data_IF_751732356393
#
_entry.id   IF_751732356393
#
_cell.length_a   1.000
_cell.length_b   1.000
_cell.length_c   1.000
_cell.angle_alpha   90.00
_cell.angle_beta   90.00
_cell.angle_gamma   90.00
#
_symmetry.space_group_name_H-M   'P 1'
#
loop_
_entity.id
_entity.type
_entity.pdbx_description
1 polymer ?
#
# COMPACT_ATOMS: atom_id res chain seq x y z
N UNK A 1 25.23 -14.02 24.59
CA UNK A 1 25.10 -13.05 23.30
C UNK A 1 24.24 -11.94 23.98
N UNK A 2 24.79 -10.62 24.24
CA UNK A 2 23.82 -9.34 24.61
C UNK A 2 22.41 -9.14 23.74
N UNK A 3 21.58 -9.16 24.06
CA UNK A 3 20.41 -9.37 23.25
C UNK A 3 20.79 -7.81 22.81
N UNK A 4 20.51 -7.53 21.36
CA UNK A 4 21.14 -6.09 20.73
C UNK A 4 19.44 -5.35 21.05
N UNK A 5 19.35 -4.01 21.77
CA UNK A 5 17.94 -3.32 22.03
C UNK A 5 17.60 -3.02 20.09
N UNK A 6 16.30 -2.97 20.20
CA UNK A 6 16.01 -2.78 18.83
C UNK A 6 15.65 -1.32 18.66
N UNK A 7 16.01 -0.26 17.43
CA UNK A 7 15.90 1.01 17.24
C UNK A 7 14.58 0.91 16.58
N UNK A 8 13.81 1.88 17.54
CA UNK A 8 12.07 2.32 17.04
C UNK A 8 12.51 2.93 15.83
N UNK A 9 11.08 2.72 14.84
CA UNK A 9 11.23 3.58 13.48
C UNK A 9 9.74 4.02 13.32
N UNK A 10 9.12 5.07 12.75
CA UNK A 10 7.93 5.80 12.67
C UNK A 10 7.79 4.87 11.00
N UNK A 11 6.36 4.36 11.38
CA UNK A 11 5.75 3.83 10.56
C UNK A 11 4.91 4.79 9.62
N UNK A 12 4.49 5.89 10.22
CA UNK A 12 3.56 7.21 9.21
C UNK A 12 4.93 7.76 8.94
N UNK A 13 6.18 8.17 9.64
CA UNK A 13 7.68 9.27 8.39
C UNK A 13 7.86 7.86 7.19
N UNK A 14 7.88 6.80 7.51
CA UNK A 14 8.19 6.07 6.29
C UNK A 14 7.26 6.03 4.68
N UNK A 15 5.84 5.79 5.49
CA UNK A 15 4.89 6.00 5.16
C UNK A 15 4.82 7.46 3.72
N UNK A 16 5.51 8.35 4.37
CA UNK A 16 5.27 9.75 3.60
C UNK A 16 6.80 10.24 2.91
N UNK A 17 7.82 9.52 3.50
CA UNK A 17 9.06 9.73 2.96
C UNK A 17 9.52 8.51 1.79
N UNK A 18 9.00 7.40 2.33
CA UNK A 18 10.02 6.26 1.44
C UNK A 18 11.10 5.44 2.11
N UNK A 19 11.42 6.41 3.39
CA UNK A 19 12.69 5.73 4.31
C UNK A 19 12.57 5.52 5.13
N UNK A 20 12.71 4.09 5.84
CA UNK A 20 12.87 3.50 6.98
C UNK A 20 13.48 3.69 7.81
N UNK A 21 14.01 4.52 8.43
CA UNK A 21 14.62 5.10 9.42
C UNK A 21 16.07 5.45 8.80
N UNK A 22 17.48 4.67 8.99
CA UNK A 22 18.27 4.80 8.18
C UNK A 22 18.28 4.32 6.70
N UNK A 23 17.05 3.59 6.05
CA UNK A 23 17.33 2.72 4.99
C UNK A 23 16.29 3.47 3.97
N UNK A 24 17.11 3.84 3.18
CA UNK A 24 16.56 4.33 1.81
C UNK A 24 16.28 3.73 0.79
N UNK A 25 15.82 3.84 -0.76
CA UNK A 25 15.64 2.84 -1.14
C UNK A 25 16.51 2.71 -2.46
N UNK A 26 17.35 4.11 -2.59
CA UNK A 26 18.66 4.78 -3.22
C UNK A 26 20.00 3.83 -2.89
N UNK A 27 19.96 3.00 -1.52
CA UNK A 27 21.05 2.18 -0.74
C UNK A 27 21.55 0.65 -1.74
N UNK A 28 23.16 0.63 -1.55
CA UNK A 28 23.40 -0.41 -2.31
C UNK A 28 23.62 -1.56 -1.12
N UNK A 29 23.75 -3.17 -1.79
CA UNK A 29 23.85 -4.27 -0.58
C UNK A 29 24.50 -3.69 0.41
N UNK A 30 26.11 -3.50 0.28
CA UNK A 30 27.10 -2.92 1.07
C UNK A 30 26.72 -2.11 2.53
N UNK A 31 25.93 -1.16 2.01
CA UNK A 31 25.32 0.12 3.18
C UNK A 31 23.90 -1.05 3.72
N UNK A 32 23.29 -1.85 3.33
CA UNK A 32 21.91 -2.64 3.60
C UNK A 32 23.03 -3.38 5.04
N UNK A 33 24.20 -4.30 4.72
CA UNK A 33 24.73 -4.84 6.12
C UNK A 33 25.05 -4.31 6.88
N UNK A 34 25.70 -2.76 6.53
CA UNK A 34 26.11 -1.95 7.48
C UNK A 34 24.88 -1.45 8.43
N UNK A 35 23.71 -1.32 7.77
CA UNK A 35 22.40 -1.34 8.54
C UNK A 35 22.06 -2.15 9.60
N UNK A 36 22.08 -3.24 8.82
CA UNK A 36 21.42 -4.39 8.99
C UNK A 36 21.24 -5.44 9.54
N UNK A 37 22.84 -5.47 9.07
CA UNK A 37 23.62 -6.61 9.53
C UNK A 37 23.17 -7.68 8.42
N UNK A 38 23.82 -9.56 8.81
CA UNK A 38 23.42 -10.11 7.26
C UNK A 38 21.96 -10.60 7.45
N UNK A 39 21.44 -11.08 6.67
CA UNK A 39 20.24 -11.30 5.69
C UNK A 39 19.44 -12.68 6.22
N UNK A 40 18.79 -13.12 7.03
CA UNK A 40 18.06 -14.08 7.08
C UNK A 40 18.28 -15.08 5.93
N UNK A 41 17.67 -15.02 4.94
CA UNK A 41 17.21 -15.49 3.58
C UNK A 41 18.23 -14.33 2.58
N UNK A 42 19.53 -14.83 1.60
CA UNK A 42 20.27 -14.44 0.93
C UNK A 42 19.96 -15.11 -0.57
N UNK A 43 19.99 -14.49 -1.24
CA UNK A 43 19.72 -14.98 -2.54
C UNK A 43 20.52 -13.94 -3.56
N UNK A 44 21.05 -14.04 -4.92
CA UNK A 44 21.61 -12.84 -5.53
C UNK A 44 21.43 -11.52 -5.42
N UNK A 45 20.18 -11.47 -5.97
CA UNK A 45 19.71 -9.86 -5.98
C UNK A 45 18.08 -9.96 -4.95
N UNK A 46 18.00 -10.77 -3.97
CA UNK A 46 16.81 -10.86 -3.16
C UNK A 46 17.31 -10.94 -1.62
N UNK A 47 16.68 -10.20 -0.49
CA UNK A 47 17.45 -10.62 0.38
C UNK A 47 16.01 -10.07 1.61
N UNK A 48 15.80 -11.10 2.55
CA UNK A 48 15.02 -10.67 3.65
C UNK A 48 15.10 -10.64 5.07
N UNK A 49 15.21 -10.23 5.65
CA UNK A 49 15.36 -9.62 6.80
C UNK A 49 13.57 -9.30 8.13
N UNK A 50 13.30 -10.73 8.67
CA UNK A 50 11.84 -11.04 9.49
C UNK A 50 10.91 -10.40 8.02
N UNK A 51 10.66 -9.13 8.36
CA UNK A 51 9.36 -9.37 7.75
C UNK A 51 9.81 -7.76 6.25
N UNK A 52 10.83 -7.55 6.51
CA UNK A 52 11.68 -6.68 5.37
C UNK A 52 12.26 -7.28 4.48
N UNK A 53 12.19 -7.26 2.95
CA UNK A 53 12.35 -7.58 2.06
C UNK A 53 13.08 -6.93 1.32
N UNK A 54 13.96 -7.32 0.27
CA UNK A 54 15.05 -5.85 -0.63
C UNK A 54 15.54 -6.86 -1.81
N UNK A 55 14.74 -5.82 -2.91
CA UNK A 55 15.65 -6.78 -4.07
C UNK A 55 16.88 -5.52 -4.88
N UNK A 56 17.49 -6.42 -5.10
CA UNK A 56 18.71 -5.56 -5.44
C UNK A 56 18.97 -5.51 -6.90
N UNK A 57 19.81 -4.77 -7.92
CA UNK A 57 20.35 -4.63 -9.02
C UNK A 57 20.93 -6.33 -9.11
N UNK A 58 21.38 -7.38 -10.03
CA UNK A 58 22.36 -8.30 -10.52
C UNK A 58 23.89 -7.35 -10.56
N UNK A 59 23.91 -6.42 -11.02
CA UNK A 59 24.93 -5.72 -11.48
C UNK A 59 25.59 -4.97 -10.29
N UNK A 60 26.79 -5.04 -10.17
CA UNK A 60 27.79 -3.96 -9.20
C UNK A 60 27.49 -2.40 -9.65
N UNK A 61 27.15 -1.54 -8.86
CA UNK A 61 27.07 -1.35 -7.19
C UNK A 61 26.00 -2.60 -5.88
N UNK A 62 25.06 -3.17 -7.32
CA UNK A 62 23.92 -3.49 -6.68
C UNK A 62 23.16 -3.06 -5.86
N UNK A 63 22.73 -1.54 -6.70
CA UNK A 63 21.54 -0.81 -6.25
C UNK A 63 20.41 -1.92 -5.84
N UNK A 64 19.51 -1.33 -4.69
CA UNK A 64 18.35 -1.35 -4.63
C UNK A 64 17.21 -1.04 -5.84
N UNK A 65 16.69 -2.02 -5.70
CA UNK A 65 15.62 -1.92 -6.61
C UNK A 65 13.84 -1.33 -6.13
N UNK A 66 13.77 -2.18 -4.90
CA UNK A 66 12.71 -1.19 -3.97
C UNK A 66 13.36 -2.48 -2.11
N UNK A 67 12.37 -2.21 -1.52
CA UNK A 67 12.18 -2.70 -0.43
C UNK A 67 10.81 -3.05 0.14
N UNK A 68 10.45 -3.97 1.09
CA UNK A 68 8.87 -3.84 0.95
C UNK A 68 8.70 -4.14 2.80
N UNK A 69 7.75 -4.13 3.51
CA UNK A 69 7.43 -4.33 4.15
C UNK A 69 6.21 -5.31 3.72
N UNK A 70 6.71 -7.15 3.93
CA UNK A 70 6.15 -8.02 3.34
C UNK A 70 5.24 -8.30 4.51
N UNK A 71 3.80 -9.21 3.60
CA UNK A 71 2.88 -9.40 4.93
C UNK A 71 1.97 -9.00 6.19
N UNK A 72 2.11 -7.47 5.40
CA UNK A 72 1.60 -5.85 6.24
C UNK A 72 0.26 -6.22 6.65
N UNK A 73 -0.71 -7.13 6.45
CA UNK A 73 -1.85 -7.73 6.85
C UNK A 73 -1.89 -8.06 8.46
N UNK A 74 -0.29 -8.68 8.63
CA UNK A 74 -0.14 -8.99 10.27
C UNK A 74 0.30 -8.15 11.08
N UNK A 75 0.56 -6.74 10.52
CA UNK A 75 0.91 -5.52 11.18
C UNK A 75 -0.19 -5.53 12.63
N UNK A 76 -0.01 -5.54 13.65
CA UNK A 76 -1.22 -5.28 14.95
C UNK A 76 -0.49 -4.85 16.09
N UNK A 77 -1.34 -4.17 16.43
CA UNK A 77 -0.95 -3.58 18.20
C UNK A 77 -0.35 -2.22 17.66
N UNK A 78 0.41 -1.38 18.99
CA UNK A 78 1.20 -0.04 18.47
C UNK A 78 2.37 -0.20 18.06
N UNK A 79 3.27 -1.07 18.24
CA UNK A 79 4.46 -2.23 18.17
C UNK A 79 4.47 -3.08 17.30
N UNK A 80 5.21 -2.87 16.57
CA UNK A 80 6.09 -4.48 15.49
C UNK A 80 7.08 -4.39 15.49
N UNK A 81 7.97 -5.72 15.24
CA UNK A 81 9.07 -6.46 15.36
C UNK A 81 9.18 -6.27 13.76
N UNK A 82 9.91 -5.73 13.03
CA UNK A 82 10.14 -5.83 11.42
C UNK A 82 11.28 -6.49 11.14
N UNK A 83 12.65 -6.54 12.07
CA UNK A 83 13.57 -7.42 11.96
C UNK A 83 13.95 -7.05 13.03
N UNK A 84 15.53 -8.26 13.20
CA UNK A 84 16.24 -8.26 14.35
C UNK A 84 16.39 -7.20 15.08
N UNK A 85 16.82 -5.81 14.02
CA UNK A 85 17.28 -4.43 14.95
C UNK A 85 16.10 -3.68 15.11
N UNK A 86 15.26 -4.02 14.46
CA UNK A 86 14.47 -2.59 14.15
C UNK A 86 12.83 -3.11 14.70
N UNK A 87 12.28 -2.30 15.08
CA UNK A 87 10.91 -2.03 15.47
C UNK A 87 10.02 -0.67 14.68
N UNK A 88 8.92 -1.13 14.88
CA UNK A 88 7.89 0.05 14.23
C UNK A 88 6.95 0.17 15.04
N UNK A 89 6.84 1.70 15.75
CA UNK A 89 5.42 2.54 15.77
C UNK A 89 4.43 2.48 14.40
N UNK A 90 3.36 1.94 14.84
CA UNK A 90 2.22 1.77 13.64
C UNK A 90 1.57 3.33 13.69
N UNK A 91 1.61 4.13 14.58
CA UNK A 91 1.08 5.08 15.19
C UNK A 91 -0.86 5.20 14.27
N UNK A 92 -1.36 4.11 15.07
CA UNK A 92 -2.52 3.74 14.72
C UNK A 92 -3.15 2.90 13.36
N UNK A 93 -1.74 2.57 12.41
CA UNK A 93 -2.10 1.36 11.17
C UNK A 93 -2.08 0.03 11.81
N UNK A 94 -2.51 -0.77 11.35
CA UNK A 94 -2.39 -1.76 11.30
C UNK A 94 -2.65 -2.55 10.15
N UNK A 95 -2.44 -3.92 9.75
CA UNK A 95 -2.91 -4.48 8.65
C UNK A 95 -4.53 -4.76 8.34
N UNK A 96 -5.22 -3.94 9.14
CA UNK A 96 -6.31 -3.81 8.65
C UNK A 96 -6.78 -2.11 8.33
N UNK A 97 -5.90 -1.47 8.59
CA UNK A 97 -6.23 0.00 8.03
C UNK A 97 -6.69 -0.08 6.50
N UNK A 98 -7.54 0.16 6.16
CA UNK A 98 -8.76 0.42 4.76
C UNK A 98 -7.67 1.33 3.93
N UNK A 99 -7.77 1.35 2.36
CA UNK A 99 -7.49 2.28 1.84
C UNK A 99 -7.69 3.68 2.04
N UNK A 100 -9.21 4.11 2.30
CA UNK A 100 -9.67 5.00 2.73
C UNK A 100 -8.77 5.75 3.83
N UNK A 101 -8.59 4.97 4.91
CA UNK A 101 -7.97 5.25 6.30
C UNK A 101 -6.51 5.96 5.50
N UNK A 102 -5.87 5.02 4.97
CA UNK A 102 -4.53 5.74 4.44
C UNK A 102 -4.61 7.03 3.62
N UNK A 103 -5.35 7.03 3.08
CA UNK A 103 -5.51 8.36 2.25
C UNK A 103 -6.18 9.63 3.17
N UNK A 104 -7.12 9.20 4.30
CA UNK A 104 -7.58 10.17 4.87
C UNK A 104 -6.24 10.34 6.03
N UNK A 105 -5.31 9.67 5.98
CA UNK A 105 -4.79 10.03 7.59
C UNK A 105 -3.56 10.91 7.42
N UNK A 106 -3.72 12.04 6.37
CA UNK A 106 -2.81 13.12 6.07
C UNK A 106 -1.56 12.51 5.93
N UNK A 107 -1.04 11.65 5.17
CA UNK A 107 -0.08 11.01 5.37
C UNK A 107 0.81 12.36 3.78
N UNK A 108 -0.65 12.45 2.70
CA UNK A 108 -0.09 13.07 1.69
C UNK A 108 -1.21 13.98 1.39
N UNK A 109 -1.36 14.75 0.32
CA UNK A 109 -2.75 15.43 -0.42
C UNK A 109 -3.44 14.14 -1.49
N UNK A 110 -4.40 14.08 -0.86
CA UNK A 110 -5.20 12.77 -1.55
C UNK A 110 -4.61 13.51 -3.08
N UNK A 111 -5.09 14.26 -4.18
CA UNK A 111 -4.37 14.08 -5.05
C UNK A 111 -3.00 13.91 -5.62
N UNK A 112 -2.64 14.03 -4.87
CA UNK A 112 -0.57 13.39 -4.98
C UNK A 112 -0.63 11.47 -4.87
N UNK A 113 -1.64 10.79 -4.32
CA UNK A 113 -1.87 9.88 -4.73
C UNK A 113 -2.78 9.27 -5.91
N UNK A 114 -1.89 7.99 -6.55
CA UNK A 114 -3.20 7.93 -7.50
C UNK A 114 -3.53 5.97 -6.70
N UNK A 115 -4.76 6.00 -6.94
CA UNK A 115 -5.20 4.52 -6.63
C UNK A 115 -5.69 3.58 -8.15
N UNK A 116 -5.30 2.14 -7.89
CA UNK A 116 -5.44 1.85 -9.25
C UNK A 116 -5.67 0.57 -8.90
N UNK A 117 -7.10 -0.03 -9.52
CA UNK A 117 -7.78 -0.88 -9.13
C UNK A 117 -7.79 -2.13 -10.51
N UNK A 118 -8.06 -3.64 -10.25
CA UNK A 118 -8.22 -4.04 -11.38
C UNK A 118 -8.81 -6.11 -11.36
N UNK A 119 -9.04 -6.39 -12.10
CA UNK A 119 -9.40 -7.79 -11.81
C UNK A 119 -8.30 -8.32 -12.00
N UNK A 120 -7.97 -9.06 -10.88
CA UNK A 120 -6.35 -9.81 -11.02
C UNK A 120 -6.81 -11.62 -10.34
N UNK A 121 -7.06 -12.46 -12.02
CA UNK A 121 -7.17 -13.80 -11.50
C UNK A 121 -8.65 -13.92 -11.17
N UNK A 122 -9.03 -14.45 -9.77
CA UNK A 122 -10.78 -14.52 -9.90
C UNK A 122 -10.84 -13.21 -8.74
N UNK A 123 -10.10 -12.64 -7.94
CA UNK A 123 -9.65 -11.67 -7.20
C UNK A 123 -9.64 -10.11 -7.32
N UNK A 124 -9.83 -9.21 -6.71
CA UNK A 124 -9.57 -7.95 -7.40
C UNK A 124 -8.15 -7.03 -7.12
N UNK A 125 -7.60 -6.86 -7.48
CA UNK A 125 -5.79 -6.27 -7.29
C UNK A 125 -5.86 -4.45 -6.70
N UNK A 126 -5.26 -4.14 -5.85
CA UNK A 126 -5.78 -2.66 -5.77
C UNK A 126 -4.54 -2.04 -5.13
N UNK A 127 -3.66 -0.97 -5.70
CA UNK A 127 -3.03 -0.23 -4.62
C UNK A 127 -2.90 1.12 -4.96
N UNK A 128 -2.11 1.86 -4.26
CA UNK A 128 -2.48 3.25 -3.43
C UNK A 128 -0.79 3.52 -4.22
N UNK A 129 -0.77 4.46 -4.73
CA UNK A 129 0.86 4.79 -5.42
C UNK A 129 0.52 6.33 -4.73
N UNK A 130 1.99 6.93 -3.95
CA UNK A 130 2.20 8.19 -3.53
C UNK A 130 3.58 8.43 -3.29
N UNK A 131 3.88 9.34 -4.11
CA UNK A 131 6.04 9.37 -3.78
C UNK A 131 6.63 7.90 -4.19
N UNK A 132 7.38 7.93 -3.49
CA UNK A 132 8.05 6.64 -3.38
C UNK A 132 7.70 4.82 -3.13
N UNK A 133 5.76 5.58 -2.54
CA UNK A 133 5.49 4.62 -1.52
C UNK A 133 4.03 3.56 -2.33
N UNK A 134 4.57 2.39 -2.60
CA UNK A 134 3.28 1.92 -3.13
C UNK A 134 2.28 0.75 -1.60
N UNK A 135 1.34 1.22 -1.82
CA UNK A 135 0.85 -0.16 -1.26
C UNK A 135 -0.24 -1.36 -1.57
N UNK A 136 0.20 -2.65 -1.50
CA UNK A 136 -0.81 -3.28 -2.11
C UNK A 136 -1.90 -3.81 -1.69
N UNK A 137 -3.15 -3.96 -1.98
CA UNK A 137 -4.43 -4.53 -1.35
C UNK A 137 -4.61 -5.98 -1.91
N UNK A 138 -5.51 -6.71 -1.21
CA UNK A 138 -5.94 -7.66 -2.18
C UNK A 138 -7.46 -7.53 -1.52
N UNK A 139 -8.46 -8.02 -2.35
CA UNK A 139 -10.01 -8.18 -2.09
C UNK A 139 -10.45 -9.37 -2.40
N UNK A 140 -10.90 -10.15 -1.69
CA UNK A 140 -11.51 -11.28 -2.10
C UNK A 140 -12.53 -11.44 -2.73
N UNK A 141 -12.71 -11.69 -3.57
CA UNK A 141 -14.18 -11.76 -4.65
C UNK A 141 -15.62 -12.69 -4.56
N UNK A 142 -15.01 -13.48 -3.03
CA UNK A 142 -16.05 -14.58 -2.38
C UNK A 142 -17.48 -14.03 -2.97
N UNK A 143 -17.57 -12.50 -2.49
CA UNK A 143 -19.02 -11.91 -2.51
C UNK A 143 -19.62 -11.46 -4.13
N UNK A 144 -19.03 -12.25 -5.16
CA UNK A 144 -19.55 -12.28 -6.39
C UNK A 144 -19.66 -13.70 -6.73
N UNK A 145 -21.00 -13.94 -7.34
CA UNK A 145 -21.29 -15.40 -7.33
C UNK A 145 -21.00 -16.42 -8.13
N UNK A 146 -19.95 -15.83 -8.66
CA UNK A 146 -19.00 -16.65 -9.90
C UNK A 146 -18.02 -16.07 -9.52
N UNK A 147 -17.62 -15.48 -9.10
CA UNK A 147 -16.10 -15.00 -8.71
C UNK A 147 -15.67 -14.19 -9.31
N UNK A 148 -16.21 -13.72 -10.60
CA UNK A 148 -15.90 -12.85 -11.70
C UNK A 148 -15.66 -11.82 -11.80
N UNK A 149 -14.55 -11.12 -10.70
CA UNK A 149 -14.07 -9.82 -10.63
C UNK A 149 -14.00 -8.76 -11.94
N UNK A 150 -14.03 -9.33 -13.17
CA UNK A 150 -13.66 -8.67 -14.54
C UNK A 150 -15.31 -8.23 -14.59
N UNK A 151 -16.11 -9.07 -15.09
CA UNK A 151 -17.83 -9.01 -14.97
C UNK A 151 -18.68 -7.94 -13.73
N UNK A 152 -18.01 -8.35 -12.49
CA UNK A 152 -18.38 -7.63 -11.61
C UNK A 152 -18.17 -5.78 -11.60
N UNK A 153 -16.54 -5.77 -11.93
CA UNK A 153 -16.29 -4.77 -12.20
C UNK A 153 -16.86 -3.61 -13.53
N UNK A 154 -17.07 -3.93 -14.29
CA UNK A 154 -17.77 -3.99 -15.30
C UNK A 154 -19.50 -3.43 -15.16
N UNK A 155 -20.18 -4.36 -14.68
CA UNK A 155 -20.83 -4.11 -14.22
C UNK A 155 -21.67 -2.93 -12.82
N UNK A 156 -20.70 -2.92 -12.06
CA UNK A 156 -20.85 -2.00 -11.06
C UNK A 156 -20.61 -0.66 -11.68
N UNK A 157 -21.31 0.31 -10.82
CA UNK A 157 -21.01 1.54 -10.52
C UNK A 157 -20.12 1.98 -10.00
N UNK A 158 -19.27 2.85 -9.97
CA UNK A 158 -17.84 3.25 -9.40
C UNK A 158 -17.92 3.43 -7.79
N UNK A 159 -19.42 3.89 -7.52
CA UNK A 159 -19.51 3.93 -5.92
C UNK A 159 -19.77 2.85 -5.26
N UNK A 160 -20.13 1.83 -6.00
CA UNK A 160 -20.76 0.60 -5.42
C UNK A 160 -19.07 -0.26 -5.31
N UNK A 161 -18.58 -0.48 -6.33
CA UNK A 161 -17.19 -0.89 -6.30
C UNK A 161 -15.94 -0.62 -5.21
N UNK A 162 -16.18 0.82 -5.20
CA UNK A 162 -14.81 1.51 -4.40
C UNK A 162 -15.61 1.19 -2.83
N UNK A 163 -16.93 1.24 -2.71
CA UNK A 163 -17.18 0.84 -1.30
C UNK A 163 -16.86 -0.26 -0.89
N UNK A 164 -17.55 -1.66 -1.91
CA UNK A 164 -16.61 -2.29 -1.56
C UNK A 164 -15.47 -3.25 -1.08
N UNK A 165 -14.75 -2.69 -2.35
CA UNK A 165 -13.49 -2.82 -1.90
C UNK A 165 -13.25 -2.58 -0.93
N UNK A 166 -13.31 -1.11 -0.62
CA UNK A 166 -12.74 -0.67 0.86
C UNK A 166 -12.91 -0.97 2.02
N UNK A 167 -13.80 -1.49 2.02
CA UNK A 167 -14.75 -2.84 2.75
C UNK A 167 -14.43 -3.84 3.29
N UNK A 168 -13.15 -4.07 2.17
CA UNK A 168 -12.90 -5.77 2.10
C UNK A 168 -11.47 -5.61 1.53
N UNK A 169 -10.72 -5.02 1.72
CA UNK A 169 -9.71 -4.34 1.04
C UNK A 169 -8.81 -4.97 2.52
N UNK A 170 -7.86 -6.26 2.12
CA UNK A 170 -6.80 -7.06 3.02
C UNK A 170 -5.68 -5.64 2.54
N UNK A 171 -4.89 -5.25 3.79
CA UNK A 171 -3.56 -4.98 3.38
C UNK A 171 -2.36 -6.24 3.29
N UNK A 172 -1.53 -6.19 1.91
CA UNK A 172 -0.99 -7.26 1.58
C UNK A 172 0.57 -6.59 1.86
N UNK A 173 1.19 -5.93 1.09
CA UNK A 173 2.42 -5.42 1.37
C UNK A 173 2.40 -3.86 0.81
N UNK A 174 4.03 -3.30 1.58
CA UNK A 174 4.11 -1.87 1.09
C UNK A 174 5.48 -1.72 0.68
N UNK A 175 5.60 -1.47 -0.54
CA UNK A 175 6.95 -0.81 -1.28
C UNK A 175 7.25 0.19 -0.92
N UNK A 176 8.80 0.86 -1.10
CA UNK A 176 9.46 1.76 -1.57
C UNK A 176 10.06 1.78 -2.47
N UNK A 177 10.22 2.84 -3.32
CA UNK A 177 10.94 3.06 -4.46
C UNK A 177 11.96 3.73 -4.75
N UNK A 178 13.11 3.88 -5.13
CA UNK A 178 14.31 4.78 -5.43
C UNK A 178 13.68 6.12 -6.15
N UNK A 179 12.66 5.74 -7.26
CA UNK A 179 11.58 6.69 -8.28
C UNK A 179 10.09 6.49 -7.92
N UNK A 180 9.72 7.73 -7.71
CA UNK A 180 7.74 7.32 -7.65
C UNK A 180 7.72 6.29 -9.15
N UNK A 181 6.75 5.11 -8.52
CA UNK A 181 6.06 4.42 -9.83
C UNK A 181 4.78 4.55 -9.95
N UNK A 182 4.40 4.85 -10.97
CA UNK A 182 3.13 5.20 -11.64
C UNK A 182 2.22 4.12 -11.76
N UNK A 183 2.32 2.44 -11.36
CA UNK A 183 1.82 1.05 -11.73
C UNK A 183 2.59 0.43 -11.20
N UNK A 184 1.66 -0.94 -11.28
CA UNK A 184 2.14 -2.28 -10.18
C UNK A 184 1.92 -3.03 -11.90
N UNK A 185 3.62 -2.98 -12.45
CA UNK A 185 3.65 -4.00 -13.89
C UNK A 185 3.35 -3.40 -15.32
N UNK A 186 3.38 -2.48 -15.32
CA UNK A 186 2.51 -1.81 -17.41
C UNK A 186 1.79 -2.86 -18.00
N UNK A 187 0.66 -2.94 -17.82
CA UNK A 187 -0.09 -4.07 -18.87
C UNK A 187 -0.26 -5.21 -18.23
N UNK A 188 -0.12 -5.35 -16.67
CA UNK A 188 -0.27 -6.91 -16.59
C UNK A 188 -1.82 -7.16 -16.05
N UNK A 189 -2.46 -5.86 -15.93
CA UNK A 189 -3.91 -5.74 -15.75
C UNK A 189 -4.58 -4.54 -16.48
N UNK A 190 -6.00 -4.75 -16.79
CA UNK A 190 -6.74 -3.88 -17.16
C UNK A 190 -6.71 -2.25 -16.06
N UNK A 191 -5.76 -1.84 -15.82
CA UNK A 191 -5.96 -0.73 -14.43
C UNK A 191 -6.90 0.12 -14.73
N UNK A 192 -7.51 0.29 -13.91
CA UNK A 192 -8.63 1.64 -13.70
C UNK A 192 -7.65 2.05 -12.47
N UNK A 193 -8.12 3.73 -12.72
CA UNK A 193 -7.26 5.35 -12.47
C UNK A 193 -8.26 6.04 -11.66
N UNK A 194 -8.17 6.42 -10.17
CA UNK A 194 -8.37 7.05 -9.50
C UNK A 194 -7.32 8.13 -8.64
N UNK A 195 -7.77 9.27 -8.44
CA UNK A 195 -6.81 10.05 -7.64
C UNK A 195 -7.66 9.90 -6.72
N UNK A 196 -6.53 9.94 -5.66
CA UNK A 196 -7.19 9.58 -3.94
C UNK A 196 -8.52 10.40 -3.55
N UNK A 197 -8.21 11.66 -3.85
CA UNK A 197 -9.42 12.45 -3.43
C UNK A 197 -10.78 11.65 -4.13
N UNK A 198 -10.78 11.20 -5.68
CA UNK A 198 -12.13 10.80 -6.13
C UNK A 198 -12.39 9.19 -5.67
N UNK A 199 -11.52 8.83 -4.93
CA UNK A 199 -11.57 7.51 -4.13
C UNK A 199 -12.11 7.85 -2.95
N UNK A 200 -11.78 8.67 -1.98
CA UNK A 200 -12.52 8.96 -1.11
C UNK A 200 -14.01 9.20 -1.24
N UNK A 201 -14.28 10.07 -2.09
CA UNK A 201 -15.42 10.54 -2.61
C UNK A 201 -16.37 9.30 -2.91
N UNK A 202 -15.94 8.48 -3.52
CA UNK A 202 -16.45 7.18 -4.31
C UNK A 202 -16.70 5.79 -2.61
N UNK A 203 -15.76 5.95 -2.03
CA UNK A 203 -15.89 5.03 -0.84
C UNK A 203 -16.87 5.70 0.07
N UNK A 204 -16.60 6.60 0.64
CA UNK A 204 -17.21 7.44 1.80
C UNK A 204 -19.06 7.26 1.40
N UNK A 205 -19.26 6.61 -0.01
CA UNK A 205 -20.63 6.38 -0.57
C UNK A 205 -21.56 7.76 0.16
N UNK A 206 -21.32 9.06 -0.27
CA UNK A 206 -22.10 10.44 -0.48
C UNK A 206 -23.12 10.17 -1.49
N UNK A 207 -24.12 9.67 -1.32
CA UNK A 207 -25.56 9.79 -2.22
C UNK A 207 -25.71 11.17 -2.18
N UNK A 208 -25.46 11.98 -3.44
CA UNK A 208 -25.75 13.37 -4.15
C UNK A 208 -27.05 12.82 -4.56
N UNK A 209 -28.37 13.40 -2.80
CA UNK A 209 -29.48 13.18 -3.40
C UNK A 209 -29.89 13.97 -3.87
N UNK A 210 -30.26 14.49 -5.69
CA UNK A 210 -30.81 15.48 -6.14
C UNK A 210 -31.65 15.41 -5.28
N UNK A 211 -32.59 16.20 -4.44
CA UNK A 211 -33.95 16.47 -4.35
C UNK A 211 -33.60 17.96 -3.38
N UNK A 212 -33.68 19.36 -4.34
CA UNK A 212 -34.46 20.53 -4.22
C UNK A 212 -35.06 20.42 -5.76
N UNK A 213 -36.48 19.56 -4.93
CA UNK A 213 -37.57 19.72 -6.00
C UNK A 213 -38.09 21.03 -5.61
N UNK A 214 -39.04 21.69 -6.43
CA UNK A 214 -39.01 23.06 -6.40
C UNK A 214 -39.65 23.85 -5.45
N UNK A 215 -39.27 24.74 -4.74
CA UNK A 215 -39.46 26.13 -4.37
C UNK A 215 -40.50 26.73 -5.18
N UNK A 216 -41.71 26.56 -5.17
CA UNK A 216 -43.17 27.04 -5.83
C UNK A 216 -42.71 28.78 -4.73
N UNK A 217 -43.19 29.73 -5.99
CA UNK A 217 -42.84 31.10 -5.22
C UNK A 217 -44.48 31.19 -4.40
N UNK A 218 -44.52 32.18 -3.56
CA UNK A 218 -45.96 32.51 -3.31
C UNK A 218 -46.33 33.82 -4.35
N UNK A 219 -47.60 34.12 -4.54
CA UNK A 219 -47.87 35.10 -5.27
C UNK A 219 -47.97 36.25 -4.75
#
# INVERSE_FOLDING_TARGET
MALMKKQLLSFRDFLKTGSLGPISPDMTMAEIVEVLGMPEHVDPDYWTFGKLEISFDITPPRQMNWFQIEQASYLKGDLEALTTRFALSLDGFSGKTKPSEFLGAGLWTPDQAKVFYAASGHDIGMNICAGPIQIHFHVAADFIGNQDAETYLKASSPSQAMAKIDSRAVLDSIYSYPYPKTEEVPGAFDWKLLSGSQYLALADGQQTSANKKGARRPL
#
